data_IF_410810562346
#
_entry.id   IF_410810562346
#
_cell.length_a   1.000
_cell.length_b   1.000
_cell.length_c   1.000
_cell.angle_alpha   90.00
_cell.angle_beta   90.00
_cell.angle_gamma   90.00
#
_symmetry.space_group_name_H-M   'P 1'
#
loop_
_entity.id
_entity.type
_entity.pdbx_description
1 polymer ?
#
# COMPACT_ATOMS: atom_id res chain seq x y z
N UNK A 1 -11.73 -8.24 -0.70
CA UNK A 1 -13.26 -7.93 -1.85
C UNK A 1 -13.30 -6.87 -2.31
N UNK A 2 -13.31 -5.53 -2.21
CA UNK A 2 -13.51 -4.03 -2.43
C UNK A 2 -13.21 -3.49 -4.04
N UNK A 3 -12.16 -4.21 -4.22
CA UNK A 3 -11.29 -3.61 -5.21
C UNK A 3 -11.64 -4.42 -6.95
N UNK A 4 -12.88 -5.23 -6.92
CA UNK A 4 -13.48 -4.91 -8.62
C UNK A 4 -14.71 -5.56 -8.18
N UNK A 5 -16.09 -4.86 -8.28
CA UNK A 5 -17.27 -5.37 -8.64
C UNK A 5 -17.55 -5.66 -9.98
N UNK A 6 -17.86 -6.64 -10.70
CA UNK A 6 -18.32 -7.78 -12.11
C UNK A 6 -19.48 -6.38 -12.16
N UNK A 7 -19.15 -5.90 -13.33
CA UNK A 7 -20.66 -4.98 -13.41
C UNK A 7 -20.44 -3.33 -13.39
N UNK A 8 -19.03 -2.82 -12.73
CA UNK A 8 -18.43 -1.52 -12.75
C UNK A 8 -17.76 -1.13 -14.18
N UNK A 9 -18.70 0.22 -14.48
CA UNK A 9 -18.50 0.81 -15.71
C UNK A 9 -16.93 1.20 -15.74
N UNK A 10 -16.46 0.60 -16.45
CA UNK A 10 -14.39 1.10 -17.02
C UNK A 10 -14.09 -0.31 -16.36
N UNK A 11 -14.36 -1.54 -16.28
CA UNK A 11 -13.61 -2.38 -15.77
C UNK A 11 -13.65 -3.49 -16.69
N UNK A 12 -13.16 -3.75 -17.77
CA UNK A 12 -12.78 -5.10 -18.47
C UNK A 12 -12.43 -6.49 -17.31
N UNK A 13 -12.95 -6.93 -17.20
CA UNK A 13 -13.44 -8.19 -15.97
C UNK A 13 -12.39 -8.94 -16.43
N UNK A 14 -12.79 -9.07 -17.75
CA UNK A 14 -12.30 -10.91 -18.11
C UNK A 14 -10.83 -10.74 -18.32
N UNK A 15 -10.00 -9.38 -18.64
CA UNK A 15 -8.60 -9.07 -18.66
C UNK A 15 -8.07 -9.27 -16.87
N UNK A 16 -8.39 -9.32 -15.59
CA UNK A 16 -8.22 -8.99 -14.52
C UNK A 16 -8.30 -10.23 -13.85
N UNK A 17 -7.41 -11.18 -13.35
CA UNK A 17 -7.54 -12.43 -12.71
C UNK A 17 -7.44 -11.75 -11.33
N UNK A 18 -8.28 -11.68 -10.05
CA UNK A 18 -8.04 -11.52 -8.85
C UNK A 18 -7.72 -13.07 -8.06
N UNK A 19 -6.45 -12.56 -7.61
CA UNK A 19 -5.87 -14.10 -6.93
C UNK A 19 -6.33 -13.62 -5.08
N UNK A 20 -6.28 -14.47 -4.79
CA UNK A 20 -6.11 -14.52 -2.48
C UNK A 20 -5.00 -13.99 -2.38
N UNK A 21 -4.98 -12.67 -1.60
CA UNK A 21 -3.58 -12.81 -1.38
C UNK A 21 -2.86 -14.12 -0.66
N UNK A 22 -1.70 -13.59 -0.47
CA UNK A 22 -0.26 -14.84 0.38
C UNK A 22 -0.75 -16.40 -0.18
N UNK A 23 -1.39 -16.08 -1.55
CA UNK A 23 -1.30 -17.74 -2.48
C UNK A 23 -0.28 -17.69 -3.44
N UNK A 24 0.88 -17.93 -3.01
CA UNK A 24 2.38 -18.11 -4.09
C UNK A 24 2.14 -19.42 -4.69
N UNK A 25 1.20 -20.12 -4.66
CA UNK A 25 1.16 -21.31 -5.62
C UNK A 25 0.14 -21.22 -6.86
N UNK A 26 -1.21 -20.54 -6.55
CA UNK A 26 -1.67 -20.17 -7.10
C UNK A 26 -1.45 -18.79 -8.07
N UNK A 27 -0.32 -17.73 -7.77
CA UNK A 27 0.16 -17.38 -8.37
C UNK A 27 1.05 -17.78 -9.18
N UNK A 28 2.14 -18.88 -8.66
CA UNK A 28 2.83 -19.29 -10.00
C UNK A 28 1.96 -20.12 -10.53
N UNK A 29 0.85 -21.07 -10.23
CA UNK A 29 0.00 -21.39 -11.49
C UNK A 29 -0.53 -21.06 -12.74
N UNK A 30 -1.27 -19.24 -12.30
CA UNK A 30 -1.37 -18.06 -13.08
C UNK A 30 -0.35 -18.07 -14.26
N UNK A 31 0.88 -17.58 -13.69
CA UNK A 31 2.00 -16.91 -14.34
C UNK A 31 2.25 -18.04 -15.40
N UNK A 32 2.14 -19.42 -15.13
CA UNK A 32 2.91 -20.58 -15.93
C UNK A 32 2.04 -20.38 -17.30
N UNK A 33 0.56 -19.92 -17.34
CA UNK A 33 -0.11 -19.85 -18.28
C UNK A 33 0.61 -18.92 -19.58
N UNK A 34 1.41 -17.65 -19.10
CA UNK A 34 2.29 -16.74 -19.63
C UNK A 34 1.12 -15.93 -20.55
N UNK A 35 -0.11 -15.84 -19.68
CA UNK A 35 -0.87 -14.68 -20.41
C UNK A 35 -1.30 -13.31 -19.78
N UNK A 36 -0.21 -13.38 -18.70
CA UNK A 36 -0.03 -11.96 -17.90
C UNK A 36 1.39 -11.54 -18.12
N UNK A 37 0.85 -10.11 -18.71
CA UNK A 37 1.55 -9.28 -18.81
C UNK A 37 2.52 -8.25 -17.43
N UNK A 38 1.54 -8.57 -16.61
CA UNK A 38 1.83 -7.95 -14.98
C UNK A 38 1.16 -8.34 -13.86
N UNK A 39 1.53 -8.56 -12.81
CA UNK A 39 1.06 -8.79 -11.35
C UNK A 39 1.54 -7.47 -10.73
N UNK A 40 -0.14 -7.38 -9.79
CA UNK A 40 0.19 -5.92 -8.74
C UNK A 40 -0.42 -6.30 -7.51
N UNK A 41 0.62 -5.27 -6.64
CA UNK A 41 0.22 -6.18 -5.12
C UNK A 41 0.68 -4.28 -4.73
N UNK A 42 -0.38 -4.20 -3.62
CA UNK A 42 -0.28 -2.86 -2.73
C UNK A 42 0.91 -2.86 -2.01
N UNK A 43 1.77 -1.68 -1.47
CA UNK A 43 3.10 -1.67 -0.76
C UNK A 43 2.43 -2.19 0.55
N UNK A 44 2.67 -2.82 1.81
CA UNK A 44 2.86 -2.78 2.86
C UNK A 44 1.38 -3.79 3.61
N UNK A 45 0.37 -4.43 2.11
CA UNK A 45 -0.46 -5.23 2.34
C UNK A 45 -1.53 -4.61 1.97
N UNK A 46 -2.29 -5.19 1.55
CA UNK A 46 -4.13 -4.67 1.26
C UNK A 46 -4.65 -3.72 1.99
N UNK A 47 -5.34 -2.87 1.44
CA UNK A 47 -6.34 -1.41 2.11
C UNK A 47 -5.25 -0.60 3.34
N UNK A 48 -4.77 0.70 2.82
CA UNK A 48 -4.80 1.89 3.43
C UNK A 48 -3.10 1.50 4.32
N UNK A 49 -2.26 0.91 3.55
CA UNK A 49 -0.75 0.96 4.06
C UNK A 49 -0.76 -0.56 4.65
N UNK A 50 -1.53 -1.51 4.74
CA UNK A 50 -1.22 -2.50 5.62
C UNK A 50 -2.59 -3.00 6.50
N UNK A 51 -3.37 -2.65 6.53
CA UNK A 51 -4.62 -2.91 7.42
C UNK A 51 -4.48 -4.75 7.34
N UNK A 52 -4.69 -4.73 6.08
CA UNK A 52 -3.68 -6.63 5.91
C UNK A 52 -2.75 -6.59 5.53
N UNK A 53 -1.50 -7.35 6.08
CA UNK A 53 -0.47 -7.02 5.97
C UNK A 53 -0.16 -8.30 4.92
N UNK A 54 0.78 -8.24 4.15
CA UNK A 54 1.50 -9.58 3.28
C UNK A 54 2.35 -10.67 4.24
N UNK A 55 2.41 -11.43 3.50
CA UNK A 55 3.67 -12.58 4.29
C UNK A 55 4.70 -12.00 3.95
N UNK A 56 5.93 -11.87 4.44
CA UNK A 56 7.02 -11.55 4.07
C UNK A 56 7.38 -12.16 3.00
N UNK A 57 7.43 -13.99 3.47
CA UNK A 57 7.98 -14.44 2.44
C UNK A 57 7.41 -15.01 0.98
N UNK A 58 6.09 -14.32 1.18
CA UNK A 58 5.24 -14.05 -0.12
C UNK A 58 5.52 -13.22 -0.99
N UNK A 59 5.85 -12.11 -0.27
CA UNK A 59 6.50 -10.83 -1.19
C UNK A 59 7.30 -10.71 -1.59
N UNK A 60 8.78 -11.49 -0.92
CA UNK A 60 10.59 -11.73 -1.02
C UNK A 60 10.21 -12.68 -2.29
N UNK A 61 9.41 -13.58 -2.35
CA UNK A 61 8.96 -14.83 -3.69
C UNK A 61 8.92 -14.14 -4.79
N UNK A 62 8.43 -12.94 -4.73
CA UNK A 62 7.60 -12.33 -6.04
C UNK A 62 8.30 -11.88 -7.16
N UNK A 63 9.61 -11.26 -6.73
CA UNK A 63 10.91 -11.03 -7.94
C UNK A 63 11.34 -11.70 -8.59
N UNK A 64 11.68 -13.17 -7.86
CA UNK A 64 12.05 -14.02 -8.42
C UNK A 64 10.77 -15.02 -9.50
N UNK A 65 10.10 -15.01 -8.93
CA UNK A 65 8.88 -15.72 -9.32
C UNK A 65 8.32 -15.06 -11.01
N UNK A 66 8.24 -13.73 -10.70
CA UNK A 66 7.86 -12.83 -11.83
C UNK A 66 8.84 -12.98 -13.09
N UNK A 67 10.28 -12.86 -12.40
CA UNK A 67 11.05 -12.87 -13.73
C UNK A 67 11.20 -14.71 -14.42
N UNK A 68 10.93 -15.40 -13.48
CA UNK A 68 10.73 -16.75 -14.03
C UNK A 68 9.74 -17.08 -15.28
N UNK A 69 8.84 -16.25 -14.46
CA UNK A 69 7.62 -16.43 -16.33
C UNK A 69 7.70 -15.11 -17.13
N UNK A 70 8.40 -14.17 -16.97
CA UNK A 70 8.59 -13.07 -17.86
C UNK A 70 7.39 -12.34 -17.91
N UNK A 71 6.99 -11.88 -16.24
CA UNK A 71 5.65 -11.45 -16.14
C UNK A 71 6.83 -10.27 -15.65
N UNK A 72 5.82 -8.68 -15.84
CA UNK A 72 6.34 -7.82 -14.86
C UNK A 72 5.45 -7.32 -13.40
N UNK A 73 6.49 -7.46 -12.29
CA UNK A 73 5.88 -7.04 -11.24
C UNK A 73 5.86 -5.44 -10.73
N UNK A 74 4.67 -5.04 -10.48
CA UNK A 74 4.02 -3.84 -10.47
C UNK A 74 3.74 -3.72 -8.61
N UNK A 75 4.61 -2.96 -7.61
CA UNK A 75 3.79 -2.08 -6.82
C UNK A 75 3.53 -0.99 -6.33
N UNK A 76 2.04 -1.32 -6.02
CA UNK A 76 1.53 0.41 -5.73
C UNK A 76 2.02 1.00 -4.30
N UNK A 77 2.80 1.75 -4.37
CA UNK A 77 3.07 2.41 -3.53
C UNK A 77 2.47 3.86 -3.23
N UNK A 78 1.23 4.20 -3.58
CA UNK A 78 0.61 5.35 -4.11
C UNK A 78 1.01 5.84 -1.80
N UNK A 79 0.34 5.04 -1.27
CA UNK A 79 0.47 5.12 0.09
C UNK A 79 1.76 5.03 1.10
N UNK A 80 2.85 4.03 0.79
CA UNK A 80 3.52 3.66 1.35
C UNK A 80 4.68 4.45 0.89
N UNK A 81 4.63 4.62 -0.43
CA UNK A 81 5.85 5.97 -0.82
C UNK A 81 6.68 7.08 -0.04
N UNK A 82 7.21 7.20 0.40
CA UNK A 82 7.97 8.19 0.57
C UNK A 82 7.14 8.44 2.40
N UNK A 83 6.36 7.91 2.39
CA UNK A 83 5.48 7.65 3.62
C UNK A 83 6.35 6.81 4.98
N UNK A 84 6.45 4.88 4.88
CA UNK A 84 7.10 4.13 5.43
C UNK A 84 8.69 4.37 5.52
N UNK A 85 9.38 4.85 4.45
CA UNK A 85 10.92 5.17 4.54
C UNK A 85 11.20 5.97 3.22
N UNK A 86 12.29 6.60 2.89
CA UNK A 86 12.57 7.44 1.90
C UNK A 86 12.86 6.33 0.43
N UNK A 87 12.70 5.13 0.82
CA UNK A 87 12.71 4.42 -0.61
C UNK A 87 11.29 3.87 -0.55
N UNK A 88 10.43 3.67 0.46
CA UNK A 88 9.32 3.30 0.00
C UNK A 88 9.06 1.87 1.02
N UNK A 89 8.04 1.18 1.27
CA UNK A 89 7.78 0.43 1.95
C UNK A 89 9.02 -1.24 1.12
N UNK A 90 8.63 -0.72 -0.08
CA UNK A 90 9.49 -1.80 -0.76
C UNK A 90 11.13 -2.11 -0.15
N UNK A 91 11.76 -1.06 0.17
CA UNK A 91 13.10 -0.74 0.79
C UNK A 91 12.71 -1.16 2.33
N UNK A 92 12.03 -1.26 2.99
CA UNK A 92 12.19 -1.55 4.34
C UNK A 92 12.06 -3.35 4.39
N UNK A 93 11.42 -3.86 3.00
CA UNK A 93 11.09 -5.23 2.76
C UNK A 93 12.33 -6.14 2.16
N UNK A 94 13.17 -5.10 1.51
CA UNK A 94 14.11 -5.34 0.73
C UNK A 94 14.00 -5.97 -0.72
N UNK A 95 12.87 -5.70 -1.62
CA UNK A 95 12.50 -6.04 -2.77
C UNK A 95 12.58 -5.14 -3.49
N UNK A 96 12.29 -5.44 -5.08
CA UNK A 96 12.64 -4.49 -6.08
C UNK A 96 11.82 -4.65 -7.00
N UNK A 97 10.61 -4.07 -7.32
CA UNK A 97 9.74 -4.64 -8.50
C UNK A 97 10.28 -3.92 -9.67
N UNK A 98 9.68 -4.41 -11.01
CA UNK A 98 9.74 -3.70 -12.13
C UNK A 98 9.39 -2.12 -12.11
N UNK A 99 8.34 -2.20 -11.42
CA UNK A 99 7.80 -0.63 -11.79
C UNK A 99 7.05 -0.67 -10.19
N UNK A 100 6.83 0.81 -10.24
CA UNK A 100 6.03 1.26 -8.69
C UNK A 100 5.13 2.31 -9.01
N UNK A 101 3.71 2.15 -8.60
CA UNK A 101 2.72 3.17 -8.54
C UNK A 101 3.25 4.00 -7.49
N UNK A 102 3.65 6.09 -7.33
CA UNK A 102 3.59 6.61 -6.53
C UNK A 102 2.30 7.90 -6.41
N UNK A 103 2.02 8.39 -5.52
CA UNK A 103 1.40 9.58 -5.40
C UNK A 103 1.40 9.68 -3.53
N UNK A 104 0.67 10.95 -3.46
CA UNK A 104 0.03 11.29 -1.76
C UNK A 104 1.09 12.44 -1.57
N UNK A 105 2.37 11.61 -0.67
CA UNK A 105 3.33 12.30 0.00
C UNK A 105 4.29 12.36 -1.14
N UNK A 106 4.42 11.95 -2.10
CA UNK A 106 5.33 12.40 -3.59
C UNK A 106 4.95 13.81 -3.78
N UNK A 107 3.87 14.41 -4.00
CA UNK A 107 3.26 15.96 -4.54
C UNK A 107 3.17 16.77 -3.48
N UNK A 108 4.19 15.97 -1.91
CA UNK A 108 3.93 17.53 -1.41
C UNK A 108 2.76 18.00 -0.99
N UNK A 109 1.76 17.51 -0.62
CA UNK A 109 0.02 18.25 -0.51
C UNK A 109 -0.59 18.34 -1.86
N UNK A 110 0.18 18.33 -3.10
CA UNK A 110 -0.63 18.69 -4.19
C UNK A 110 -0.87 17.36 -5.22
N UNK A 111 -1.95 17.26 -6.22
CA UNK A 111 -2.48 15.90 -6.47
C UNK A 111 -1.58 15.18 -7.78
N UNK A 112 -1.04 14.43 -7.35
CA UNK A 112 0.50 13.87 -8.23
C UNK A 112 -0.38 12.07 -8.04
N UNK A 113 0.23 12.18 -9.54
CA UNK A 113 0.42 10.23 -9.22
C UNK A 113 1.86 9.94 -10.52
N UNK A 114 2.35 9.18 -10.20
CA UNK A 114 3.48 9.11 -11.20
C UNK A 114 3.52 7.23 -11.06
N UNK A 115 4.41 6.82 -12.42
CA UNK A 115 4.62 6.12 -12.41
C UNK A 115 6.38 5.57 -13.15
N UNK A 116 6.99 4.53 -11.55
CA UNK A 116 8.47 4.84 -11.64
C UNK A 116 8.87 3.27 -11.79
N UNK A 117 10.07 2.95 -12.39
CA UNK A 117 10.33 1.96 -12.56
C UNK A 117 11.47 1.15 -13.67
N UNK A 118 12.05 0.19 -13.64
CA UNK A 118 13.43 0.11 -14.99
C UNK A 118 13.27 0.84 -16.09
N UNK A 119 14.35 1.41 -16.69
CA UNK A 119 14.52 2.75 -17.43
C UNK A 119 13.97 1.55 -19.26
N UNK A 120 14.16 0.70 -19.17
CA UNK A 120 13.99 -0.47 -20.55
C UNK A 120 12.62 -0.67 -20.30
N UNK A 121 12.00 -0.52 -19.46
CA UNK A 121 10.13 -0.98 -19.65
C UNK A 121 9.91 0.52 -19.85
N UNK A 122 10.23 1.63 -19.08
CA UNK A 122 9.49 2.93 -19.05
C UNK A 122 10.29 3.99 -20.59
N UNK A 123 10.81 3.51 -20.70
CA UNK A 123 11.74 3.59 -22.38
C UNK A 123 10.05 3.67 -23.36
N UNK A 124 9.33 2.91 -23.59
CA UNK A 124 8.02 2.49 -24.29
C UNK A 124 7.08 3.99 -24.02
N UNK A 125 7.55 4.85 -23.26
CA UNK A 125 7.28 6.36 -23.55
C UNK A 125 8.07 6.99 -23.65
N UNK A 126 8.96 6.97 -24.56
CA UNK A 126 9.93 8.17 -25.24
C UNK A 126 9.20 8.75 -26.74
N UNK A 127 8.80 9.88 -26.81
CA UNK A 127 8.56 10.10 -27.45
C UNK A 127 8.65 10.32 -28.84
N UNK A 128 9.98 10.06 -29.26
CA UNK A 128 11.04 9.56 -30.08
C UNK A 128 10.81 8.64 -30.94
N UNK A 129 10.27 7.19 -30.00
CA UNK A 129 10.14 5.98 -30.28
C UNK A 129 9.07 6.29 -31.62
N UNK A 130 8.60 5.32 -32.78
CA UNK A 130 8.10 4.77 -33.54
C UNK A 130 6.72 5.06 -32.92
N UNK A 131 5.64 4.92 -33.72
CA UNK A 131 4.02 5.07 -33.00
C UNK A 131 3.51 3.53 -32.61
N UNK A 132 4.09 2.67 -33.66
CA UNK A 132 3.52 1.39 -33.29
C UNK A 132 4.50 0.58 -31.87
N UNK A 133 5.55 1.33 -31.36
CA UNK A 133 6.51 0.84 -30.70
C UNK A 133 5.84 1.91 -29.05
N UNK A 134 5.50 2.56 -28.98
CA UNK A 134 5.30 3.92 -28.27
C UNK A 134 4.01 3.47 -27.44
N UNK A 135 4.23 3.86 -26.10
CA UNK A 135 2.45 4.10 -25.47
C UNK A 135 2.29 5.67 -25.23
N UNK A 136 1.18 6.13 -25.46
CA UNK A 136 0.61 6.90 -25.71
C UNK A 136 0.27 7.38 -23.86
N UNK A 137 1.03 8.38 -23.28
CA UNK A 137 0.38 8.82 -22.02
C UNK A 137 0.46 10.45 -22.24
N UNK A 138 -0.29 11.13 -22.11
CA UNK A 138 -1.25 12.78 -22.17
C UNK A 138 -1.75 13.04 -21.20
N UNK A 139 -1.30 14.19 -20.30
CA UNK A 139 -2.75 14.74 -19.59
C UNK A 139 -2.38 16.31 -19.35
N UNK A 140 -3.22 16.99 -19.72
CA UNK A 140 -3.25 18.29 -19.62
C UNK A 140 -2.40 19.15 -18.28
N UNK A 141 -2.74 18.54 -16.91
CA UNK A 141 -1.72 18.84 -15.64
C UNK A 141 -0.83 18.08 -15.61
N UNK A 142 -0.02 17.07 -16.47
CA UNK A 142 1.03 16.30 -16.39
C UNK A 142 2.18 17.00 -15.85
N UNK A 143 3.02 16.72 -14.79
CA UNK A 143 3.96 17.62 -14.78
C UNK A 143 3.79 18.90 -14.43
N UNK A 144 2.93 19.62 -14.01
CA UNK A 144 2.92 20.94 -14.01
C UNK A 144 3.71 21.63 -13.20
N UNK A 145 4.34 22.83 -13.12
CA UNK A 145 5.02 23.22 -12.62
C UNK A 145 4.94 23.37 -11.07
N UNK A 146 3.69 23.78 -10.44
CA UNK A 146 3.72 23.88 -9.39
C UNK A 146 3.44 22.54 -8.89
N UNK A 147 2.97 21.56 -9.44
CA UNK A 147 2.91 20.39 -8.78
C UNK A 147 4.53 19.85 -8.67
N UNK A 148 5.74 19.58 -9.49
CA UNK A 148 7.11 19.88 -9.63
C UNK A 148 7.64 20.40 -8.45
N UNK A 149 7.63 21.55 -8.26
CA UNK A 149 7.80 22.38 -7.45
C UNK A 149 7.40 22.05 -6.09
N UNK A 150 6.20 22.09 -5.55
CA UNK A 150 5.88 20.81 -4.35
C UNK A 150 6.36 19.78 -3.86
N UNK A 151 6.69 18.64 -4.95
CA UNK A 151 6.90 17.54 -4.94
C UNK A 151 8.53 17.21 -5.04
N UNK A 152 9.37 18.28 -5.40
CA UNK A 152 11.02 18.76 -4.88
C UNK A 152 10.65 19.35 -3.85
N UNK A 153 10.21 20.38 -2.95
CA UNK A 153 10.38 20.54 -1.78
C UNK A 153 10.43 19.50 -0.65
N UNK A 154 9.22 18.78 -1.23
CA UNK A 154 8.84 17.77 -0.65
C UNK A 154 9.92 16.80 -0.48
N UNK A 155 10.78 16.35 -1.60
CA UNK A 155 11.35 15.35 -1.29
C UNK A 155 12.42 16.24 -0.47
N UNK A 156 13.56 17.31 -0.46
CA UNK A 156 14.25 17.47 -0.06
C UNK A 156 14.31 17.56 1.49
N UNK A 157 12.98 17.68 1.77
CA UNK A 157 13.05 17.43 3.55
C UNK A 157 12.88 15.93 3.77
N UNK A 158 12.71 14.96 2.98
CA UNK A 158 12.65 13.25 3.37
C UNK A 158 14.06 13.09 3.27
N UNK A 159 14.74 13.04 2.08
CA UNK A 159 16.18 12.72 1.26
C UNK A 159 17.27 12.90 2.65
N UNK A 160 17.54 14.21 3.06
CA UNK A 160 18.56 14.15 4.27
C UNK A 160 19.08 13.12 5.12
N UNK A 161 17.97 12.71 5.69
CA UNK A 161 17.83 11.54 6.94
C UNK A 161 16.80 10.99 6.91
N UNK A 162 15.42 11.21 6.46
CA UNK A 162 14.57 10.14 6.87
C UNK A 162 13.95 10.77 7.88
N UNK A 163 14.28 11.97 8.27
CA UNK A 163 13.67 12.49 9.16
C UNK A 163 12.05 12.30 9.82
N UNK A 164 11.37 13.02 8.99
CA UNK A 164 9.67 12.51 8.76
C UNK A 164 8.88 11.82 9.28
N UNK A 165 10.03 10.26 8.31
CA UNK A 165 9.73 9.37 8.52
C UNK A 165 9.93 8.19 9.67
N UNK A 166 10.94 8.64 10.01
CA UNK A 166 11.19 8.20 11.77
C UNK A 166 10.63 8.63 12.92
N UNK A 167 9.89 9.96 12.35
CA UNK A 167 9.22 10.55 12.93
C UNK A 167 8.14 10.04 13.81
N UNK A 168 7.30 9.53 12.09
CA UNK A 168 5.84 8.88 11.99
C UNK A 168 6.00 7.65 12.18
N UNK A 169 6.65 6.83 11.97
CA UNK A 169 7.20 5.45 12.61
C UNK A 169 6.86 5.47 14.71
N UNK A 170 7.78 6.40 15.09
CA UNK A 170 7.54 6.55 16.36
C UNK A 170 6.81 6.98 17.13
N UNK A 171 6.19 8.04 16.77
CA UNK A 171 4.23 8.45 16.60
C UNK A 171 3.58 7.38 16.83
N UNK A 172 3.46 6.34 15.37
CA UNK A 172 2.69 5.00 15.65
C UNK A 172 3.24 4.65 16.14
N UNK A 173 4.17 4.26 16.32
CA UNK A 173 4.72 2.97 17.45
C UNK A 173 4.15 3.35 18.80
N UNK A 174 4.66 4.56 20.04
CA UNK A 174 3.69 5.12 20.75
C UNK A 174 2.21 5.29 20.70
N UNK A 175 1.64 5.60 19.39
CA UNK A 175 -0.14 4.90 19.55
C UNK A 175 -0.29 3.78 19.81
N UNK A 176 0.26 3.05 19.29
CA UNK A 176 0.17 1.76 19.53
C UNK A 176 -0.08 1.06 20.84
N UNK A 177 1.68 1.63 21.58
CA UNK A 177 1.65 0.62 22.82
C UNK A 177 0.47 1.73 23.76
N UNK A 178 0.56 2.87 23.45
CA UNK A 178 -0.59 3.54 24.47
C UNK A 178 -2.33 3.03 24.47
N UNK A 179 -2.31 3.20 22.84
CA UNK A 179 -3.93 2.43 23.02
C UNK A 179 -4.39 1.44 23.26
N UNK A 180 -2.95 0.31 22.98
CA UNK A 180 -3.48 -1.23 23.61
C UNK A 180 -2.96 -1.52 24.98
N UNK A 181 -2.18 -0.25 25.69
CA UNK A 181 -2.40 -0.41 27.33
C UNK A 181 -3.64 0.07 27.65
N UNK A 182 -4.86 1.05 27.33
CA UNK A 182 -5.76 1.68 27.20
C UNK A 182 -7.45 0.54 26.94
N UNK A 183 -6.80 -0.24 26.05
CA UNK A 183 -7.85 -1.53 25.53
C UNK A 183 -7.53 -2.19 27.05
N UNK A 184 -6.31 -2.84 26.83
CA UNK A 184 -6.20 -4.26 28.28
C UNK A 184 -6.56 -2.90 29.31
N UNK A 185 -6.36 -2.06 29.88
CA UNK A 185 -6.82 -1.21 30.93
C UNK A 185 -8.49 -1.59 31.36
N UNK A 186 -9.03 -1.12 30.43
CA UNK A 186 -10.70 -1.25 30.02
C UNK A 186 -11.35 -2.75 29.73
N UNK A 187 -10.37 -3.94 29.65
CA UNK A 187 -11.00 -4.73 29.48
C UNK A 187 -11.43 -5.08 27.97
N UNK A 188 -11.05 -4.44 26.91
CA UNK A 188 -11.59 -4.16 25.45
C UNK A 188 -10.92 -4.88 24.66
N UNK A 189 -11.45 -5.85 24.19
CA UNK A 189 -10.94 -6.96 23.30
C UNK A 189 -10.81 -6.47 21.88
N UNK A 190 -9.13 -5.85 21.30
CA UNK A 190 -8.87 -5.39 20.36
C UNK A 190 -7.36 -5.03 20.42
N UNK A 191 -7.05 -4.72 19.37
CA UNK A 191 -5.49 -3.74 19.28
C UNK A 191 -5.37 -3.20 18.50
N UNK A 192 -4.25 -2.08 18.55
CA UNK A 192 -3.79 -1.05 18.07
C UNK A 192 -2.42 -1.81 16.97
N UNK A 193 -2.29 -1.52 15.45
CA UNK A 193 -1.36 -2.54 14.67
C UNK A 193 -0.84 -1.27 13.54
N UNK A 194 0.14 -1.91 13.10
CA UNK A 194 0.62 -1.78 11.73
C UNK A 194 1.80 -0.34 11.88
N UNK A 195 2.19 0.25 10.74
CA UNK A 195 3.68 0.96 10.62
C UNK A 195 2.83 2.53 11.60
N UNK A 196 3.62 3.18 10.53
CA UNK A 196 3.16 4.67 10.51
C UNK A 196 2.08 5.03 10.30
N UNK A 197 0.82 4.47 9.65
CA UNK A 197 -0.36 4.23 10.02
C UNK A 197 -1.24 3.11 10.55
N UNK A 198 -1.49 3.82 11.88
CA UNK A 198 -2.14 2.91 12.93
C UNK A 198 -3.69 2.31 12.58
N UNK A 199 -3.61 1.38 12.69
CA UNK A 199 -5.30 0.64 12.61
C UNK A 199 -5.99 0.05 13.97
N UNK A 200 -7.17 0.07 14.30
CA UNK A 200 -7.31 -0.51 15.21
C UNK A 200 -8.18 -1.35 15.11
N UNK A 201 -8.25 -2.73 15.07
CA UNK A 201 -8.73 -3.88 15.30
C UNK A 201 -9.59 -3.86 16.39
N UNK A 202 -11.29 -4.26 16.67
CA UNK A 202 -11.73 -4.73 17.69
C UNK A 202 -12.29 -6.09 17.59
N UNK A 203 -12.41 -6.81 18.67
CA UNK A 203 -12.75 -8.17 18.23
C UNK A 203 -11.75 -9.13 19.23
N UNK A 204 -12.19 -10.18 18.55
CA UNK A 204 -11.35 -11.75 19.79
C UNK A 204 -9.93 -11.32 19.31
N UNK A 205 -8.88 -11.65 19.76
CA UNK A 205 -7.45 -11.80 19.92
C UNK A 205 -7.59 -13.48 19.61
N UNK A 206 -6.66 -13.94 18.63
CA UNK A 206 -6.68 -15.60 18.12
C UNK A 206 -5.56 -16.00 17.91
N UNK A 207 -4.34 -14.89 17.50
CA UNK A 207 -3.21 -14.76 17.30
C UNK A 207 -1.92 -13.60 18.16
N UNK A 208 -0.83 -13.97 18.54
CA UNK A 208 -0.39 -13.04 18.91
C UNK A 208 0.82 -12.61 17.99
N UNK A 209 1.42 -11.51 17.19
CA UNK A 209 2.38 -12.08 16.98
C UNK A 209 3.78 -11.39 17.33
N UNK A 210 4.98 -11.63 16.31
CA UNK A 210 6.05 -11.38 16.96
C UNK A 210 6.36 -10.45 16.91
N UNK A 211 5.62 -9.65 15.41
CA UNK A 211 6.05 -8.30 14.76
C UNK A 211 4.88 -7.91 16.10
N UNK A 212 4.88 -6.51 16.51
CA UNK A 212 3.97 -5.66 16.95
C UNK A 212 2.88 -5.00 16.13
N UNK A 213 3.25 -4.63 14.87
CA UNK A 213 2.66 -3.74 13.84
C UNK A 213 2.13 -5.11 12.80
N UNK A 214 1.74 -6.19 13.37
CA UNK A 214 0.86 -7.31 12.61
C UNK A 214 -0.88 -7.41 13.71
N UNK A 215 -1.72 -7.87 13.12
CA UNK A 215 -2.73 -7.87 13.08
C UNK A 215 -3.17 -9.11 14.41
N UNK A 216 -3.79 -8.95 15.52
CA UNK A 216 -4.23 -10.32 16.49
C UNK A 216 -5.17 -11.33 15.76
N UNK A 217 -4.75 -11.20 14.94
CA UNK A 217 -5.40 -12.56 13.98
C UNK A 217 -4.87 -12.84 12.26
N UNK A 218 -5.07 -13.64 11.69
CA UNK A 218 -4.72 -14.15 10.33
C UNK A 218 -6.05 -14.38 9.57
N UNK A 219 -7.31 -14.19 10.01
CA UNK A 219 -8.64 -14.36 9.11
C UNK A 219 -8.76 -12.72 8.70
N UNK A 220 -8.66 -12.67 7.06
CA UNK A 220 -8.77 -11.11 6.83
C UNK A 220 -10.53 -10.50 6.73
N UNK A 221 -11.37 -11.79 7.09
CA UNK A 221 -12.78 -11.88 7.26
C UNK A 221 -12.79 -11.19 8.64
N UNK A 222 -11.79 -11.37 9.77
CA UNK A 222 -12.08 -11.09 11.21
C UNK A 222 -11.65 -9.44 10.98
N UNK A 223 -10.75 -9.43 10.14
CA UNK A 223 -9.83 -7.49 10.42
C UNK A 223 -11.02 -6.88 9.52
N UNK A 224 -11.38 -7.24 8.42
CA UNK A 224 -12.42 -6.58 7.74
C UNK A 224 -14.14 -6.88 7.97
N UNK A 225 -14.25 -7.20 9.46
CA UNK A 225 -15.79 -7.54 9.88
C UNK A 225 -16.51 -5.96 9.43
N UNK A 226 -17.61 -6.18 8.43
CA UNK A 226 -18.62 -4.99 8.89
C UNK A 226 -19.33 -4.63 9.67
N UNK A 227 -19.71 -5.71 10.95
CA UNK A 227 -19.91 -5.62 11.94
C UNK A 227 -19.29 -4.11 12.96
N UNK A 228 -18.09 -4.31 13.18
CA UNK A 228 -16.90 -3.85 13.81
C UNK A 228 -17.42 -2.20 13.25
N UNK A 229 -18.09 -1.88 11.66
CA UNK A 229 -17.61 -0.82 11.16
C UNK A 229 -18.70 0.26 11.80
N UNK A 230 -19.46 0.22 12.25
CA UNK A 230 -20.40 1.08 13.19
C UNK A 230 -19.46 1.52 14.39
N UNK A 231 -19.15 0.69 15.26
CA UNK A 231 -18.25 0.67 16.24
C UNK A 231 -17.30 1.69 15.52
N UNK A 232 -16.42 1.55 14.72
CA UNK A 232 -15.20 2.35 14.47
C UNK A 232 -16.00 3.68 13.75
N UNK A 233 -17.67 3.70 13.07
CA UNK A 233 -17.37 5.47 12.79
C UNK A 233 -17.92 5.90 14.24
N UNK A 234 -18.58 5.37 14.83
CA UNK A 234 -18.94 5.92 16.55
C UNK A 234 -17.77 6.38 17.16
N UNK A 235 -16.42 5.53 17.32
CA UNK A 235 -15.38 6.24 18.11
C UNK A 235 -14.72 7.36 17.27
N UNK A 236 -14.82 7.28 15.44
CA UNK A 236 -14.12 8.23 14.91
C UNK A 236 -14.93 9.30 14.91
N UNK A 237 -16.23 9.63 15.04
CA UNK A 237 -17.11 10.74 15.37
C UNK A 237 -16.85 11.42 16.67
N UNK A 238 -17.05 10.55 17.84
CA UNK A 238 -16.58 10.90 19.58
C UNK A 238 -15.71 11.32 19.46
N UNK A 239 -14.50 11.02 18.66
CA UNK A 239 -12.75 11.69 18.21
C UNK A 239 -13.01 12.79 18.08
N UNK A 240 -13.81 13.28 16.76
CA UNK A 240 -14.05 14.79 16.19
C UNK A 240 -14.79 15.56 16.97
N UNK A 241 -15.96 14.67 17.87
CA UNK A 241 -16.68 15.99 18.59
C UNK A 241 -15.47 16.53 19.93
N UNK A 242 -14.77 16.06 20.44
CA UNK A 242 -13.30 16.34 21.17
C UNK A 242 -12.26 16.92 20.34
N UNK A 243 -12.22 17.29 19.00
CA UNK A 243 -11.23 17.85 17.71
C UNK A 243 -9.99 16.97 17.74
N UNK A 244 -10.11 15.89 18.08
CA UNK A 244 -9.28 15.07 17.55
C UNK A 244 -9.60 14.42 15.88
N UNK A 245 -9.09 14.82 14.88
CA UNK A 245 -9.36 14.19 13.65
C UNK A 245 -8.81 12.80 13.55
N UNK A 246 -9.54 12.25 12.65
CA UNK A 246 -8.70 10.73 12.44
C UNK A 246 -9.14 10.52 10.86
N UNK A 247 -8.69 9.64 9.62
CA UNK A 247 -8.79 9.18 8.62
C UNK A 247 -9.52 8.12 8.71
N UNK A 248 -11.26 8.50 8.90
CA UNK A 248 -12.10 7.32 9.18
C UNK A 248 -11.95 6.88 8.01
#
# INVERSE_FOLDING_TARGET
DELVKEGTAGVIVPEVKVIPMNDLKLVEAELATKEYAIVMTEGGGAHMAGQIPWDTEFIQALPALTKKYRTLWLIDEVVTGFRDATGGWQSLVGVEPDMTTLGKCTGGGLPVGAVVGRADILGVLDPKLPMAHRVRHTGTWNANPLLCSAGIAACKVYYPDGEPQKKAAELGAYLREQGNKVLRGKGISGRFYSRSMVHLYLGSIDYEPSDPNLPPTKSVQKIMDPAMAGVKEELCLRLLQRGIANMG
#
